data_IF_386552580186
#
_entry.id   IF_386552580186
#
_cell.length_a   1.000
_cell.length_b   1.000
_cell.length_c   1.000
_cell.angle_alpha   90.00
_cell.angle_beta   90.00
_cell.angle_gamma   90.00
#
_symmetry.space_group_name_H-M   'P 1'
#
loop_
_entity.id
_entity.type
_entity.pdbx_description
1 polymer ?
#
# COMPACT_ATOMS: atom_id res chain seq x y z
N UNK A 1 -1.40 -12.07 -29.90
CA UNK A 1 -0.52 -10.99 -29.77
C UNK A 1 0.52 -10.35 -29.11
N UNK A 2 1.73 -10.65 -29.42
CA UNK A 2 2.56 -9.74 -28.51
C UNK A 2 2.12 -8.38 -27.76
N UNK A 3 1.75 -8.17 -26.70
CA UNK A 3 1.75 -6.62 -26.02
C UNK A 3 2.74 -6.26 -26.71
N UNK A 4 1.67 -5.19 -27.46
CA UNK A 4 2.67 -3.69 -27.78
C UNK A 4 4.03 -3.45 -26.94
N UNK A 5 5.34 -3.06 -27.66
CA UNK A 5 6.23 -2.37 -26.44
C UNK A 5 5.73 -0.95 -26.04
N UNK A 6 4.94 -0.19 -26.19
CA UNK A 6 4.30 0.74 -25.75
C UNK A 6 3.48 0.13 -24.51
N UNK A 7 2.92 -0.68 -24.54
CA UNK A 7 1.78 -0.96 -23.64
C UNK A 7 2.70 -1.63 -22.45
N UNK A 8 3.87 -2.59 -22.51
CA UNK A 8 5.01 -2.88 -21.26
C UNK A 8 5.24 -1.53 -21.00
N UNK A 9 5.68 -0.45 -21.49
CA UNK A 9 6.59 0.53 -21.15
C UNK A 9 5.29 1.70 -20.42
N UNK A 10 4.21 1.53 -21.10
CA UNK A 10 3.07 1.94 -19.89
C UNK A 10 3.08 1.29 -18.49
N UNK A 11 3.06 0.22 -18.68
CA UNK A 11 3.05 -0.68 -17.35
C UNK A 11 3.93 -0.48 -16.40
N UNK A 12 5.90 -0.56 -17.46
CA UNK A 12 7.02 0.25 -16.47
C UNK A 12 6.46 1.41 -16.01
N UNK A 13 6.00 2.09 -16.63
CA UNK A 13 5.56 3.73 -16.07
C UNK A 13 4.82 3.80 -14.90
N UNK A 14 3.95 3.04 -14.55
CA UNK A 14 2.86 2.78 -13.70
C UNK A 14 3.51 2.09 -12.62
N UNK A 15 4.25 1.63 -12.98
CA UNK A 15 4.87 0.34 -11.36
C UNK A 15 5.75 1.62 -10.72
N UNK A 16 6.88 2.27 -11.86
CA UNK A 16 7.67 3.54 -11.21
C UNK A 16 7.12 4.36 -10.70
N UNK A 17 5.62 4.92 -10.94
CA UNK A 17 5.12 5.87 -10.25
C UNK A 17 4.77 5.54 -8.99
N UNK A 18 4.23 3.92 -9.11
CA UNK A 18 3.69 3.66 -7.21
C UNK A 18 4.45 3.33 -6.63
N UNK A 19 5.87 2.83 -7.03
CA UNK A 19 7.11 2.93 -6.16
C UNK A 19 7.68 4.15 -5.71
N UNK A 20 7.44 5.25 -6.44
CA UNK A 20 7.63 6.61 -6.13
C UNK A 20 6.59 7.28 -4.63
N UNK A 21 5.71 6.97 -5.13
CA UNK A 21 4.59 7.49 -4.03
C UNK A 21 4.43 6.48 -2.50
N UNK A 22 4.92 5.47 -2.95
CA UNK A 22 5.20 4.51 -2.15
C UNK A 22 6.85 4.92 -1.15
N UNK A 23 7.56 5.19 -2.13
CA UNK A 23 8.94 5.63 -1.15
C UNK A 23 8.75 6.88 -0.62
N UNK A 24 7.53 8.11 -0.26
CA UNK A 24 7.37 9.00 0.25
C UNK A 24 6.29 8.74 1.66
N UNK A 25 5.76 7.25 1.75
CA UNK A 25 5.05 6.92 3.26
C UNK A 25 6.50 5.90 3.52
N UNK A 26 7.12 5.25 2.59
CA UNK A 26 8.44 4.70 3.33
C UNK A 26 9.27 5.04 3.92
N UNK A 27 9.75 6.40 3.39
CA UNK A 27 11.13 7.32 3.61
C UNK A 27 10.83 8.10 4.84
N UNK A 28 9.36 8.43 5.34
CA UNK A 28 8.77 8.84 6.90
C UNK A 28 8.61 7.60 7.53
N UNK A 29 8.10 5.90 7.77
CA UNK A 29 8.67 5.43 8.46
C UNK A 29 10.19 4.69 8.41
N UNK A 30 10.94 5.15 7.59
CA UNK A 30 12.67 5.00 7.88
C UNK A 30 13.37 6.00 8.57
N UNK A 31 12.69 7.13 9.13
CA UNK A 31 13.41 8.44 9.44
C UNK A 31 12.85 8.29 11.06
N UNK A 32 11.55 7.14 11.58
CA UNK A 32 10.98 6.93 12.31
C UNK A 32 11.56 5.62 12.94
N UNK A 33 12.82 5.04 12.21
CA UNK A 33 13.37 3.61 12.48
C UNK A 33 12.52 2.41 12.60
N UNK A 34 11.42 2.16 11.70
CA UNK A 34 10.34 1.55 11.99
C UNK A 34 11.13 0.05 10.81
N UNK A 35 10.51 -1.08 11.36
CA UNK A 35 10.70 -2.69 10.90
C UNK A 35 10.58 -2.27 8.93
N UNK A 36 9.43 -1.60 8.64
CA UNK A 36 9.69 -1.36 7.31
C UNK A 36 9.71 -0.26 6.75
N UNK A 37 10.85 0.18 5.99
CA UNK A 37 11.16 1.32 5.62
C UNK A 37 11.35 1.67 4.17
N UNK A 38 12.22 2.63 3.59
CA UNK A 38 11.74 2.89 2.04
C UNK A 38 11.46 1.55 0.99
N UNK A 39 12.62 0.62 1.29
CA UNK A 39 12.65 -0.33 0.15
C UNK A 39 11.40 -1.34 -0.17
N UNK A 40 10.92 -1.38 1.69
CA UNK A 40 9.47 -2.12 1.35
C UNK A 40 8.33 -1.26 0.69
N UNK A 41 8.43 -0.23 0.99
CA UNK A 41 6.75 0.32 0.67
C UNK A 41 6.88 0.47 -0.63
N UNK A 42 7.67 0.73 -1.19
CA UNK A 42 8.38 1.25 -2.67
C UNK A 42 7.72 -0.30 -3.31
N UNK A 43 8.61 -1.52 -3.20
CA UNK A 43 8.42 -2.72 -3.60
C UNK A 43 6.79 -3.19 -3.53
N UNK A 44 5.95 -2.97 -1.93
CA UNK A 44 4.75 -3.18 -2.08
C UNK A 44 3.99 -2.60 -3.33
N UNK A 45 4.03 -1.30 -3.29
CA UNK A 45 3.43 -0.62 -3.81
C UNK A 45 3.44 -1.11 -5.68
N UNK A 46 4.85 -1.09 -5.99
CA UNK A 46 5.25 -1.61 -7.43
C UNK A 46 4.46 -2.81 -7.74
N UNK A 47 4.86 -4.24 -6.59
CA UNK A 47 4.25 -5.34 -7.04
C UNK A 47 2.77 -5.47 -7.05
N UNK A 48 2.27 -4.14 -6.22
CA UNK A 48 0.61 -4.17 -5.92
C UNK A 48 -0.41 -4.25 -7.86
N UNK A 49 0.90 -2.20 -7.95
CA UNK A 49 0.58 -2.07 -9.44
C UNK A 49 0.46 -3.03 -10.06
N UNK A 50 1.75 -3.66 -10.31
CA UNK A 50 2.30 -5.11 -11.32
C UNK A 50 0.94 -6.23 -11.63
N UNK A 51 0.63 -6.42 -10.12
CA UNK A 51 -0.54 -7.53 -10.46
C UNK A 51 -1.68 -6.82 -10.97
N UNK A 52 -2.32 -5.63 -10.93
CA UNK A 52 -3.85 -5.19 -11.01
C UNK A 52 -3.35 -4.72 -12.62
N UNK A 53 -2.15 -4.61 -13.02
CA UNK A 53 -2.12 -4.49 -14.29
C UNK A 53 -2.02 -5.59 -15.45
N UNK A 54 -1.13 -6.69 -14.52
CA UNK A 54 -1.11 -7.67 -15.30
C UNK A 54 -2.43 -8.33 -15.61
N UNK A 55 -3.08 -8.70 -14.55
CA UNK A 55 -4.61 -8.70 -14.58
C UNK A 55 -5.37 -8.35 -16.00
N UNK A 56 -5.01 -7.22 -15.93
CA UNK A 56 -6.03 -6.44 -16.74
C UNK A 56 -5.43 -6.72 -18.31
N UNK A 57 -4.37 -6.74 -18.53
CA UNK A 57 -3.46 -7.45 -19.44
C UNK A 57 -3.66 -8.74 -20.22
N UNK A 58 -4.03 -9.85 -19.19
CA UNK A 58 -4.35 -11.09 -19.37
C UNK A 58 -5.87 -11.32 -19.62
N UNK A 59 -6.88 -10.55 -19.37
CA UNK A 59 -8.23 -10.32 -19.33
C UNK A 59 -8.43 -10.23 -21.03
N UNK A 60 -7.78 -9.21 -20.76
CA UNK A 60 -7.96 -8.01 -22.50
C UNK A 60 -7.48 -9.43 -23.44
N UNK A 61 -6.54 -9.82 -23.32
CA UNK A 61 -6.05 -10.74 -24.27
C UNK A 61 -6.71 -11.72 -24.40
N UNK A 62 -6.75 -12.39 -23.63
CA UNK A 62 -8.53 -14.11 -23.45
C UNK A 62 -9.71 -13.10 -23.94
N UNK A 63 -9.98 -12.83 -23.90
CA UNK A 63 -11.40 -11.99 -24.35
C UNK A 63 -11.24 -11.77 -25.62
N UNK A 64 -9.95 -11.07 -26.39
CA UNK A 64 -9.59 -11.29 -27.72
C UNK A 64 -9.65 -12.29 -28.54
N UNK A 65 -8.95 -13.62 -27.79
CA UNK A 65 -8.73 -15.17 -28.92
C UNK A 65 -10.02 -15.31 -28.65
N UNK A 66 -11.05 -15.65 -27.50
CA UNK A 66 -11.51 -16.12 -27.37
C UNK A 66 -13.53 -15.91 -27.63
N UNK A 67 -13.57 -14.42 -27.66
CA UNK A 67 -14.72 -14.20 -27.92
C UNK A 67 -15.06 -13.58 -26.24
N UNK A 68 -16.00 -12.36 -26.36
CA UNK A 68 -16.13 -11.36 -25.23
C UNK A 68 -17.78 -11.78 -24.41
N UNK A 69 -17.11 -13.27 -23.98
CA UNK A 69 -18.54 -13.73 -23.13
C UNK A 69 -17.83 -15.12 -22.57
N UNK A 70 -16.78 -15.72 -22.44
CA UNK A 70 -16.20 -16.25 -22.07
C UNK A 70 -15.69 -16.14 -20.99
N UNK A 71 -14.81 -15.21 -20.42
CA UNK A 71 -14.07 -14.86 -19.20
C UNK A 71 -14.62 -13.70 -18.19
N UNK A 72 -15.20 -13.94 -17.77
CA UNK A 72 -15.67 -13.05 -16.45
C UNK A 72 -14.45 -12.69 -15.54
N UNK A 73 -13.41 -11.79 -16.12
CA UNK A 73 -12.35 -11.41 -14.60
C UNK A 73 -13.11 -10.73 -13.39
N UNK A 74 -13.00 -11.00 -12.34
CA UNK A 74 -13.54 -10.73 -11.08
C UNK A 74 -11.87 -10.03 -10.46
N UNK A 75 -12.31 -8.27 -10.86
CA UNK A 75 -11.10 -7.58 -10.26
C UNK A 75 -10.75 -7.53 -8.94
N UNK A 76 -12.07 -8.01 -8.40
CA UNK A 76 -11.78 -8.27 -6.54
C UNK A 76 -11.58 -9.18 -5.91
N UNK A 77 -11.13 -10.31 -7.05
CA UNK A 77 -10.16 -11.44 -6.37
C UNK A 77 -8.69 -11.14 -6.53
N UNK A 78 -8.25 -10.18 -7.55
CA UNK A 78 -6.73 -9.60 -7.72
C UNK A 78 -6.94 -8.60 -6.29
N UNK A 79 -7.50 -7.63 -6.16
CA UNK A 79 -7.70 -6.87 -4.73
C UNK A 79 -7.18 -7.82 -3.74
N UNK A 80 -8.34 -8.68 -3.66
CA UNK A 80 -8.13 -9.61 -2.55
C UNK A 80 -7.01 -10.23 -2.18
N UNK A 81 -6.32 -10.85 -3.22
CA UNK A 81 -4.91 -11.75 -3.08
C UNK A 81 -3.83 -10.87 -2.56
N UNK A 82 -3.73 -9.36 -3.21
CA UNK A 82 -2.78 -8.60 -2.48
C UNK A 82 -3.27 -8.17 -1.22
N UNK A 83 -4.39 -8.08 -0.64
CA UNK A 83 -4.79 -7.64 0.47
C UNK A 83 -4.36 -8.88 0.91
N UNK A 84 -4.19 -9.96 0.81
CA UNK A 84 -3.93 -11.14 1.69
C UNK A 84 -2.24 -11.36 1.97
N UNK A 85 -1.56 -11.21 0.82
CA UNK A 85 0.20 -11.11 0.57
C UNK A 85 0.40 -10.39 1.47
N UNK A 86 0.10 -8.99 1.58
CA UNK A 86 -0.02 -7.87 2.15
C UNK A 86 0.10 -7.58 3.94
N UNK A 87 -1.27 -8.64 3.75
CA UNK A 87 -1.54 -9.10 5.60
C UNK A 87 -0.34 -9.76 6.01
N UNK A 88 -0.28 -10.41 5.20
CA UNK A 88 0.75 -11.59 5.86
C UNK A 88 2.55 -10.56 6.12
N UNK A 89 2.42 -9.71 5.01
CA UNK A 89 4.30 -9.18 5.05
C UNK A 89 3.28 -8.19 6.46
N UNK A 90 2.59 -7.66 6.87
CA UNK A 90 2.29 -7.00 7.87
C UNK A 90 2.23 -7.60 9.11
N UNK A 91 1.87 -8.72 9.06
CA UNK A 91 1.62 -9.42 10.29
C UNK A 91 3.12 -9.49 10.43
N UNK A 92 4.15 -10.07 9.89
CA UNK A 92 5.33 -10.50 10.04
C UNK A 92 6.05 -9.40 10.23
N UNK A 93 5.79 -8.00 10.48
CA UNK A 93 6.18 -6.67 11.04
C UNK A 93 5.81 -6.52 12.64
N UNK A 94 4.32 -7.12 13.10
CA UNK A 94 3.91 -7.42 14.20
C UNK A 94 4.95 -8.00 15.11
N UNK A 95 5.97 -7.70 16.36
CA UNK A 95 6.48 -8.12 16.82
C UNK A 95 6.30 -7.68 18.55
N UNK A 96 6.06 -8.63 19.43
CA UNK A 96 5.75 -8.63 20.62
C UNK A 96 7.26 -9.04 21.53
N UNK A 97 8.02 -7.50 22.11
CA UNK A 97 9.29 -7.79 22.57
C UNK A 97 9.24 -8.54 23.66
N UNK A 98 8.69 -8.91 24.59
CA UNK A 98 8.50 -9.62 26.28
C UNK A 98 7.11 -9.95 26.41
N UNK A 99 7.08 -11.00 27.47
CA UNK A 99 6.06 -11.45 27.61
C UNK A 99 5.63 -10.45 28.98
N UNK A 100 4.21 -9.74 28.68
CA UNK A 100 3.61 -8.12 29.24
C UNK A 100 4.23 -7.21 28.72
N UNK A 101 5.05 -6.91 27.89
CA UNK A 101 5.50 -5.98 26.66
C UNK A 101 4.26 -5.35 25.86
N UNK A 102 4.68 -3.95 25.43
CA UNK A 102 4.30 -3.57 24.04
C UNK A 102 4.23 -4.31 23.35
N UNK A 103 2.86 -4.15 22.18
CA UNK A 103 3.02 -4.60 20.74
C UNK A 103 3.70 -3.65 20.16
N UNK A 104 4.11 -3.44 19.38
CA UNK A 104 4.87 -2.51 18.31
C UNK A 104 5.10 -3.67 16.90
N UNK A 105 5.18 -2.26 15.57
CA UNK A 105 4.33 -2.95 13.89
C UNK A 105 3.31 -2.50 13.67
N UNK A 106 2.34 -2.12 14.59
CA UNK A 106 1.05 -2.19 14.27
C UNK A 106 0.70 -1.41 13.41
N UNK A 107 1.49 -0.16 13.72
CA UNK A 107 1.46 1.29 12.55
C UNK A 107 2.22 0.93 10.98
N UNK A 108 3.24 0.05 11.02
CA UNK A 108 4.09 0.07 10.02
C UNK A 108 3.43 -1.47 9.32
N UNK A 109 2.66 -2.06 9.90
CA UNK A 109 1.80 -3.44 9.24
C UNK A 109 0.42 -2.41 8.14
N UNK A 110 -0.38 -1.59 9.21
CA UNK A 110 -1.04 -0.37 8.27
C UNK A 110 -0.57 0.41 7.11
N UNK A 111 0.63 1.01 7.35
CA UNK A 111 1.55 1.52 6.76
C UNK A 111 1.43 0.63 5.03
N UNK A 112 2.22 -0.51 5.39
CA UNK A 112 2.22 -1.18 4.14
C UNK A 112 1.12 -1.98 3.39
N UNK A 113 -0.01 -1.97 4.08
CA UNK A 113 -1.22 -1.99 3.45
C UNK A 113 -1.77 -0.96 2.62
N UNK A 114 -1.63 0.67 3.24
CA UNK A 114 -1.75 2.03 2.40
C UNK A 114 -0.98 1.90 1.16
N UNK A 115 0.25 1.61 1.22
CA UNK A 115 1.03 1.20 0.19
C UNK A 115 0.47 0.55 -0.50
N UNK A 116 -0.12 -0.86 -0.73
CA UNK A 116 -0.48 -1.55 -1.35
C UNK A 116 -1.89 -0.66 -1.83
N UNK A 117 -2.55 -0.08 -1.42
CA UNK A 117 -3.88 0.49 -1.75
C UNK A 117 -4.00 1.29 -2.55
N UNK A 118 -2.39 2.13 -2.62
CA UNK A 118 -2.03 3.10 -3.16
C UNK A 118 -1.52 2.59 -5.06
N UNK A 119 -0.75 1.47 -5.02
CA UNK A 119 -0.13 1.18 -6.40
C UNK A 119 -1.58 0.05 -6.44
N UNK A 120 -2.75 -0.15 -6.18
CA UNK A 120 -3.62 -0.57 -6.48
C UNK A 120 -4.28 0.14 -7.31
N UNK A 121 -4.75 1.59 -7.00
CA UNK A 121 -5.10 2.87 -7.56
C UNK A 121 -4.27 3.01 -8.95
N UNK A 122 -2.75 3.12 -8.58
CA UNK A 122 -2.00 3.42 -9.66
C UNK A 122 -2.21 2.45 -11.01
N UNK A 123 -2.45 0.82 -10.22
CA UNK A 123 -2.61 -0.11 -12.01
C UNK A 123 -4.13 0.50 -12.27
N UNK A 124 -5.02 0.94 -11.64
CA UNK A 124 -6.42 1.52 -12.41
C UNK A 124 -6.42 2.70 -12.94
N UNK A 125 -5.42 3.07 -12.77
CA UNK A 125 -5.10 4.26 -13.30
C UNK A 125 -6.16 5.54 -12.85
N UNK A 126 -6.31 5.18 -11.50
CA UNK A 126 -6.53 5.90 -10.56
C UNK A 126 -5.92 7.19 -9.73
N UNK A 127 -5.52 8.22 -10.38
CA UNK A 127 -4.18 8.46 -10.18
C UNK A 127 -4.65 9.46 -8.94
N UNK A 128 -5.91 10.53 -8.88
CA UNK A 128 -6.53 11.21 -7.73
C UNK A 128 -6.62 10.56 -6.44
N UNK A 129 -7.38 9.29 -6.51
CA UNK A 129 -7.32 8.37 -5.48
C UNK A 129 -5.74 7.85 -4.83
N UNK A 130 -4.92 7.60 -5.90
CA UNK A 130 -3.67 7.16 -5.36
C UNK A 130 -2.83 8.75 -4.28
N UNK A 131 -2.38 9.90 -5.35
CA UNK A 131 -2.18 10.68 -4.50
C UNK A 131 -3.39 11.16 -3.54
N UNK A 132 -4.35 11.28 -3.08
CA UNK A 132 -4.86 11.23 -1.90
C UNK A 132 -4.37 10.49 -0.70
N UNK A 133 -5.33 9.03 -0.97
CA UNK A 133 -4.49 8.13 0.05
C UNK A 133 -2.96 8.51 -0.01
N UNK A 134 -1.79 8.44 -0.44
CA UNK A 134 -0.47 9.24 -0.10
C UNK A 134 -0.50 10.35 1.36
N UNK A 135 -1.40 11.47 0.41
CA UNK A 135 -1.42 12.29 1.43
C UNK A 135 -1.54 12.15 2.69
N UNK A 136 -3.26 11.13 2.83
CA UNK A 136 -3.80 10.95 3.75
C UNK A 136 -2.81 10.70 4.67
N UNK A 137 -1.97 9.21 4.47
CA UNK A 137 -1.18 8.28 4.78
C UNK A 137 0.22 9.47 5.49
N UNK A 138 0.51 9.98 4.37
CA UNK A 138 1.62 10.91 5.63
C UNK A 138 1.11 12.02 6.28
N UNK A 139 -0.06 12.89 6.01
CA UNK A 139 -0.68 13.32 6.79
C UNK A 139 -1.01 12.45 8.54
N UNK A 140 -1.48 11.57 8.50
CA UNK A 140 -1.87 10.55 9.40
C UNK A 140 -0.44 10.45 10.35
N UNK A 141 0.86 9.65 9.85
CA UNK A 141 1.56 8.93 10.24
C UNK A 141 3.13 10.33 10.51
N UNK A 142 2.81 11.05 10.39
CA UNK A 142 3.69 12.74 10.71
C UNK A 142 2.73 13.66 11.48
N UNK A 143 1.78 13.70 11.69
CA UNK A 143 0.66 14.78 12.25
C UNK A 143 0.26 14.22 13.88
N UNK A 144 -0.54 12.67 13.23
CA UNK A 144 -0.72 12.36 15.12
C UNK A 144 0.58 12.13 15.95
N UNK A 145 1.41 11.48 15.67
CA UNK A 145 2.46 11.20 16.73
C UNK A 145 2.52 13.06 17.42
N UNK A 146 2.17 13.90 16.34
CA UNK A 146 2.80 15.56 17.35
C UNK A 146 1.47 16.19 18.31
N UNK A 147 0.13 15.06 17.66
CA UNK A 147 -0.91 15.99 18.76
C UNK A 147 -0.91 15.14 19.86
N UNK A 148 -0.31 13.85 20.05
CA UNK A 148 -0.85 12.92 21.15
C UNK A 148 -0.12 13.63 22.52
N UNK A 149 0.87 14.20 22.94
CA UNK A 149 1.54 14.98 24.04
C UNK A 149 -0.01 16.14 24.53
N UNK A 150 -0.58 16.80 23.37
CA UNK A 150 -1.56 17.69 23.87
C UNK A 150 -3.00 17.25 24.44
N UNK A 151 -3.32 16.01 24.41
CA UNK A 151 -4.51 14.81 24.77
C UNK A 151 -4.26 14.23 25.93
N UNK A 152 -2.61 13.93 26.26
CA UNK A 152 -2.77 13.45 27.57
C UNK A 152 -2.08 14.01 28.78
N UNK A 153 -1.44 15.50 28.61
CA UNK A 153 -1.43 16.36 29.28
C UNK A 153 -2.75 16.94 30.03
N UNK A 154 -3.96 17.00 29.49
CA UNK A 154 -5.46 17.26 29.56
C UNK A 154 -6.24 16.06 30.87
N UNK A 155 -5.37 14.35 30.88
CA UNK A 155 -5.86 13.74 32.18
C UNK A 155 -5.39 13.76 33.03
N UNK A 156 -3.76 14.27 33.09
CA UNK A 156 -3.80 14.30 34.36
C UNK A 156 -3.81 15.32 35.35
N UNK A 157 -4.38 16.43 34.71
CA UNK A 157 -5.54 17.41 35.72
C UNK A 157 -6.51 17.35 36.29
N UNK A 158 -7.31 16.21 35.89
CA UNK A 158 -8.41 15.69 36.22
C UNK A 158 -8.58 14.37 37.36
N UNK A 159 -7.03 14.10 37.32
CA UNK A 159 -6.94 13.26 38.60
C UNK A 159 -6.74 13.55 39.46
N UNK A 160 -6.20 15.19 39.96
CA UNK A 160 -5.64 15.95 40.62
C UNK A 160 -6.66 16.76 41.79
N UNK A 161 -7.57 16.58 41.54
CA UNK A 161 -8.81 17.15 42.34
C UNK A 161 -9.54 16.15 43.06
#
# INVERSE_FOLDING_TARGET
MLPDQLTELLIVGQVAIAMLLGAFIGLEREVQEKPAGLRTHMLVAGAATLFVALSDYVVNELSSQYGGGVISSDPVRIIAAVVTGVSFLGAGTIIRQKPGGHIEGLTTAASLLFAASEGIAVGLSLWILALGVTGLALFTLRIMPSIKPFFLHSQDKQEGE
#
